data_IF_616250354446
#
_entry.id   IF_616250354446
#
_cell.length_a   1.000
_cell.length_b   1.000
_cell.length_c   1.000
_cell.angle_alpha   90.00
_cell.angle_beta   90.00
_cell.angle_gamma   90.00
#
_symmetry.space_group_name_H-M   'P 1'
#
loop_
_entity.id
_entity.type
_entity.pdbx_description
1 polymer ?
#
# COMPACT_ATOMS: atom_id res chain seq x y z
N UNK A 1 -15.25 1.68 64.05
CA UNK A 1 -14.13 1.21 63.73
C UNK A 1 -13.84 0.40 62.61
N UNK A 2 -14.39 0.25 61.58
CA UNK A 2 -14.40 -0.53 60.11
C UNK A 2 -12.98 -0.62 59.33
N UNK A 3 -12.13 -1.40 59.50
CA UNK A 3 -11.32 -1.08 58.72
C UNK A 3 -11.75 -1.71 57.14
N UNK A 4 -11.08 -1.01 55.85
CA UNK A 4 -11.89 -1.59 54.20
C UNK A 4 -10.46 -2.13 54.07
N UNK A 5 -10.39 -3.49 53.56
CA UNK A 5 -10.15 -3.89 53.28
C UNK A 5 -9.87 -3.76 51.75
N UNK A 6 -8.46 -3.10 51.01
CA UNK A 6 -8.18 -2.48 49.90
C UNK A 6 -8.20 -3.76 49.05
N UNK A 7 -9.08 -3.89 48.27
CA UNK A 7 -9.01 -4.66 46.73
C UNK A 7 -7.50 -4.36 46.13
N UNK A 8 -6.59 -5.26 46.20
CA UNK A 8 -5.65 -5.20 45.28
C UNK A 8 -6.21 -5.78 43.86
N UNK A 9 -6.09 -5.12 43.24
CA UNK A 9 -6.02 -4.78 41.74
C UNK A 9 -4.86 -5.29 40.96
N UNK A 10 -4.83 -7.03 39.96
CA UNK A 10 -3.50 -7.10 39.54
C UNK A 10 -3.23 -6.34 38.54
N UNK A 11 -1.87 -6.17 38.82
CA UNK A 11 -1.27 -5.57 37.70
C UNK A 11 -1.00 -6.21 36.26
N UNK A 12 -1.63 -6.22 35.15
CA UNK A 12 -1.31 -6.88 34.37
C UNK A 12 0.17 -7.02 34.05
N UNK A 13 0.67 -8.22 33.86
CA UNK A 13 2.15 -8.67 33.58
C UNK A 13 2.02 -9.29 32.64
N UNK A 14 1.79 -8.26 31.32
CA UNK A 14 2.15 -8.30 30.00
C UNK A 14 3.76 -7.84 29.83
N UNK A 15 4.51 -9.08 29.32
CA UNK A 15 5.78 -8.69 28.86
C UNK A 15 5.40 -7.83 27.75
N UNK A 16 5.83 -6.40 27.78
CA UNK A 16 5.85 -5.18 26.18
C UNK A 16 6.43 -5.84 25.04
N UNK A 17 5.15 -6.57 24.42
CA UNK A 17 5.31 -7.00 22.66
C UNK A 17 6.76 -6.03 22.40
N UNK A 18 7.88 -5.99 21.97
CA UNK A 18 8.50 -5.36 21.16
C UNK A 18 8.26 -4.60 19.81
N UNK A 19 7.76 -3.41 19.43
CA UNK A 19 7.25 -3.08 18.37
C UNK A 19 8.05 -2.40 17.23
N UNK A 20 7.47 -2.68 15.99
CA UNK A 20 8.61 -2.28 15.25
C UNK A 20 7.11 -1.23 13.66
N UNK A 21 8.09 -0.16 13.79
CA UNK A 21 7.26 0.79 13.11
C UNK A 21 7.73 0.08 11.71
N UNK A 22 6.78 0.68 10.53
CA UNK A 22 7.32 0.31 8.80
C UNK A 22 7.77 1.77 8.69
N UNK A 23 8.57 1.50 7.38
CA UNK A 23 9.58 2.47 7.31
C UNK A 23 8.69 3.83 6.63
N UNK A 24 8.16 2.60 5.34
CA UNK A 24 6.87 3.19 4.58
C UNK A 24 5.78 4.16 4.75
N UNK A 25 4.86 3.06 5.48
CA UNK A 25 3.59 3.98 5.56
C UNK A 25 3.81 4.25 7.41
N UNK A 26 4.58 4.26 8.23
CA UNK A 26 4.42 4.12 9.62
C UNK A 26 3.48 3.07 10.52
N UNK A 27 3.13 2.47 9.79
CA UNK A 27 2.13 1.36 10.65
C UNK A 27 2.80 0.82 12.48
N UNK A 28 2.70 0.73 13.04
CA UNK A 28 3.04 0.15 13.99
C UNK A 28 2.69 -1.51 14.37
N UNK A 29 3.31 -2.34 14.38
CA UNK A 29 2.85 -3.96 14.75
C UNK A 29 3.70 -4.50 16.23
N UNK A 30 3.45 -5.16 16.30
CA UNK A 30 4.38 -6.18 17.36
C UNK A 30 4.93 -7.23 16.78
N UNK A 31 6.55 -6.45 16.97
CA UNK A 31 7.46 -7.45 15.72
C UNK A 31 7.91 -8.89 16.24
N UNK A 32 7.54 -9.87 14.70
CA UNK A 32 7.46 -11.12 14.71
C UNK A 32 8.89 -11.09 14.03
N UNK A 33 10.16 -11.88 14.57
CA UNK A 33 10.81 -12.34 14.66
C UNK A 33 10.72 -13.57 13.20
N UNK A 34 9.56 -14.28 13.40
CA UNK A 34 9.41 -15.63 11.93
C UNK A 34 8.50 -14.50 10.52
N UNK A 35 8.36 -13.14 10.91
CA UNK A 35 8.20 -12.21 9.66
C UNK A 35 9.10 -12.46 8.54
N UNK A 36 9.07 -13.13 7.48
CA UNK A 36 10.45 -13.35 6.43
C UNK A 36 9.69 -12.20 5.03
N UNK A 37 10.55 -11.18 4.75
CA UNK A 37 10.27 -10.22 3.89
C UNK A 37 11.55 -9.82 2.94
N UNK A 38 11.71 -9.95 1.91
CA UNK A 38 13.11 -9.44 1.10
C UNK A 38 13.74 -8.10 0.72
N UNK A 39 12.49 -7.55 1.44
CA UNK A 39 12.95 -6.00 1.13
C UNK A 39 12.99 -5.48 -0.23
N UNK A 40 12.15 -5.49 -1.16
CA UNK A 40 11.98 -5.09 -2.73
C UNK A 40 11.39 -3.72 -2.36
N UNK A 41 10.24 -3.80 -1.08
CA UNK A 41 9.76 -2.39 -1.09
C UNK A 41 10.27 -1.61 0.64
N UNK A 42 10.04 -0.13 1.09
CA UNK A 42 10.62 0.16 1.77
C UNK A 42 9.72 -0.19 3.36
N UNK A 43 9.22 -1.13 3.31
CA UNK A 43 8.56 -1.65 4.30
C UNK A 43 8.79 -2.92 5.73
N UNK A 44 8.46 -2.93 6.56
CA UNK A 44 8.80 -3.79 7.49
C UNK A 44 7.92 -5.53 7.55
N UNK A 45 8.54 -6.14 7.47
CA UNK A 45 7.98 -7.60 7.61
C UNK A 45 6.58 -7.70 8.28
N UNK A 46 6.24 -7.16 9.02
CA UNK A 46 5.32 -7.07 9.71
C UNK A 46 4.04 -6.53 8.70
N UNK A 47 4.13 -5.93 8.12
CA UNK A 47 3.24 -4.52 7.31
C UNK A 47 3.46 -5.46 5.65
N UNK A 48 4.36 -5.86 5.03
CA UNK A 48 4.65 -7.38 4.53
C UNK A 48 3.29 -7.96 4.38
N UNK A 49 3.36 -9.02 5.60
CA UNK A 49 2.44 -9.99 6.04
C UNK A 49 1.32 -9.53 5.72
N UNK A 50 0.40 -8.54 6.47
CA UNK A 50 -1.17 -7.86 6.34
C UNK A 50 -1.35 -7.80 5.17
N UNK A 51 -0.26 -7.15 4.07
CA UNK A 51 -0.59 -6.63 2.59
C UNK A 51 -0.39 -8.06 2.14
N UNK A 52 -0.06 -8.89 2.28
CA UNK A 52 -0.30 -10.56 1.91
C UNK A 52 -1.48 -10.76 2.06
N UNK A 53 -1.99 -10.89 3.08
CA UNK A 53 -3.69 -11.25 3.77
C UNK A 53 -4.48 -10.33 2.76
N UNK A 54 -4.47 -9.08 2.95
CA UNK A 54 -5.06 -8.37 1.76
C UNK A 54 -4.88 -8.87 0.41
N UNK A 55 -3.84 -9.49 -0.05
CA UNK A 55 -3.58 -9.43 -1.91
C UNK A 55 -5.02 -10.99 -1.71
N UNK A 56 -4.34 -11.81 -0.57
CA UNK A 56 -4.90 -13.42 -0.44
C UNK A 56 -6.69 -13.58 -0.49
N UNK A 57 -7.11 -12.13 0.20
CA UNK A 57 -8.51 -12.14 0.14
C UNK A 57 -8.96 -11.74 -1.73
N UNK A 58 -8.13 -10.92 -2.04
CA UNK A 58 -8.42 -10.69 -3.28
C UNK A 58 -8.66 -11.59 -4.10
N UNK A 59 -7.46 -12.68 -4.20
CA UNK A 59 -7.82 -13.58 -5.19
C UNK A 59 -8.29 -14.60 -4.74
N UNK A 60 -8.97 -14.64 -4.05
CA UNK A 60 -10.12 -15.84 -3.34
C UNK A 60 -11.33 -15.25 -3.66
N UNK A 61 -11.62 -13.73 -4.25
CA UNK A 61 -12.85 -13.03 -5.15
C UNK A 61 -12.47 -13.06 -6.45
N UNK A 62 -12.92 -13.09 -7.25
CA UNK A 62 -13.13 -12.67 -8.71
C UNK A 62 -13.20 -11.51 -9.17
N UNK A 63 -14.68 -11.18 -8.18
CA UNK A 63 -15.13 -9.86 -8.40
C UNK A 63 -14.72 -8.30 -7.54
N UNK A 64 -13.89 -9.02 -6.56
CA UNK A 64 -13.07 -8.00 -6.17
C UNK A 64 -12.28 -7.53 -6.39
N UNK A 65 -10.98 -8.86 -7.15
CA UNK A 65 -9.94 -8.90 -7.74
C UNK A 65 -9.99 -7.64 -9.05
N UNK A 66 -10.92 -8.14 -9.86
CA UNK A 66 -11.01 -7.14 -11.30
C UNK A 66 -11.38 -5.37 -10.62
N UNK A 67 -12.00 -5.68 -9.75
CA UNK A 67 -12.07 -4.23 -9.42
C UNK A 67 -11.51 -3.38 -8.89
N UNK A 68 -10.59 -4.23 -7.94
CA UNK A 68 -9.67 -3.35 -7.25
C UNK A 68 -8.61 -3.98 -7.17
N UNK A 69 -7.73 -5.02 -7.41
CA UNK A 69 -6.17 -5.39 -7.75
C UNK A 69 -4.96 -4.66 -7.88
N UNK A 70 -5.21 -4.33 -9.39
CA UNK A 70 -4.41 -3.16 -9.71
C UNK A 70 -4.14 -1.98 -8.67
N UNK A 71 -4.69 -0.80 -8.08
CA UNK A 71 -5.40 0.07 -7.76
C UNK A 71 -4.38 -0.67 -6.36
N UNK A 72 -4.75 -1.35 -5.33
CA UNK A 72 -4.39 -2.19 -4.14
C UNK A 72 -2.58 -2.20 -4.43
N UNK A 73 -2.24 -2.58 -5.18
CA UNK A 73 -0.59 -3.14 -5.88
C UNK A 73 -0.03 -1.83 -5.70
N UNK A 74 -0.66 -1.03 -6.58
CA UNK A 74 0.19 0.70 -6.93
C UNK A 74 -0.08 1.26 -5.83
N UNK A 75 -0.84 1.41 -5.11
CA UNK A 75 -1.37 1.88 -3.57
C UNK A 75 -0.42 1.58 -2.69
N UNK A 76 -0.13 0.12 -2.67
CA UNK A 76 1.05 -0.21 -1.76
C UNK A 76 2.58 0.11 -1.81
N UNK A 77 3.02 0.01 -3.55
CA UNK A 77 4.39 0.35 -3.25
C UNK A 77 4.38 1.62 -3.65
N UNK A 78 3.01 2.73 -3.97
CA UNK A 78 3.88 3.82 -3.84
C UNK A 78 3.74 4.13 -2.26
N UNK A 79 3.08 4.22 -1.57
CA UNK A 79 2.87 4.62 -0.05
C UNK A 79 4.74 3.67 0.70
N UNK A 80 5.28 2.68 -0.19
CA UNK A 80 6.00 2.17 0.03
C UNK A 80 7.44 2.14 -0.84
N UNK A 81 8.00 3.70 -1.25
CA UNK A 81 8.65 4.16 -1.87
C UNK A 81 9.42 4.35 -1.12
N UNK A 82 10.73 4.49 -1.65
CA UNK A 82 12.28 4.67 -0.92
C UNK A 82 13.30 3.98 -0.80
N UNK A 83 14.50 3.77 -0.33
CA UNK A 83 15.41 3.12 -0.20
C UNK A 83 15.79 2.19 -1.16
N UNK A 84 15.50 0.98 -0.98
CA UNK A 84 15.82 -0.35 -1.90
C UNK A 84 15.21 -0.27 -3.28
N UNK A 85 13.68 0.59 -2.81
CA UNK A 85 12.57 0.44 -4.03
C UNK A 85 13.03 1.16 -5.02
N UNK A 86 12.74 0.29 -6.44
CA UNK A 86 12.93 0.39 -7.65
C UNK A 86 11.99 1.48 -8.67
N UNK A 87 13.00 2.28 -8.87
CA UNK A 87 12.31 3.62 -9.70
C UNK A 87 11.49 2.87 -10.90
N UNK A 88 11.85 1.74 -11.76
CA UNK A 88 11.06 1.36 -12.28
C UNK A 88 9.98 1.38 -12.05
N UNK A 89 9.89 0.07 -10.69
CA UNK A 89 8.48 -0.06 -9.72
C UNK A 89 7.39 1.19 -9.80
N UNK A 90 8.46 2.23 -9.09
CA UNK A 90 7.43 3.24 -9.21
C UNK A 90 7.11 3.99 -10.52
N UNK A 91 8.12 4.48 -11.05
CA UNK A 91 6.95 5.26 -12.47
C UNK A 91 5.57 3.73 -12.99
N UNK A 92 6.15 2.19 -12.90
CA UNK A 92 4.57 1.63 -12.74
C UNK A 92 3.67 1.64 -12.73
N UNK A 93 3.96 2.21 -11.08
CA UNK A 93 2.87 2.27 -10.41
C UNK A 93 2.10 3.64 -10.30
N UNK A 94 2.53 4.63 -10.51
CA UNK A 94 2.73 5.87 -10.85
C UNK A 94 1.66 6.06 -12.03
N UNK A 95 2.39 5.02 -13.38
CA UNK A 95 1.15 4.86 -14.52
C UNK A 95 -0.15 4.22 -14.16
N UNK A 96 0.15 3.20 -13.18
CA UNK A 96 -1.62 2.79 -12.85
C UNK A 96 -2.04 3.49 -12.27
N UNK A 97 -1.76 4.00 -11.27
CA UNK A 97 -2.84 5.13 -10.89
C UNK A 97 -3.12 6.01 -11.82
N UNK A 98 -2.35 6.79 -12.70
CA UNK A 98 -3.00 7.74 -13.50
C UNK A 98 -3.80 6.87 -14.47
N UNK A 99 -3.24 5.99 -14.81
CA UNK A 99 -4.07 5.48 -15.76
C UNK A 99 -5.60 5.06 -15.12
N UNK A 100 -6.10 4.89 -14.68
CA UNK A 100 -6.96 4.63 -13.16
C UNK A 100 -7.95 6.26 -12.91
N UNK A 101 -7.26 7.12 -12.82
CA UNK A 101 -7.55 8.20 -11.81
C UNK A 101 -7.55 9.42 -13.73
N UNK A 102 -6.83 9.35 -13.93
CA UNK A 102 -7.14 10.15 -15.36
C UNK A 102 -7.39 10.10 -16.54
N UNK A 103 -7.19 8.93 -17.12
CA UNK A 103 -7.57 8.25 -18.23
C UNK A 103 -8.88 7.31 -18.18
N UNK A 104 -9.29 7.05 -16.87
CA UNK A 104 -10.79 5.96 -16.74
C UNK A 104 -11.14 4.53 -16.92
N UNK A 105 -8.99 4.38 -17.10
CA UNK A 105 -8.97 2.55 -17.94
C UNK A 105 -9.25 1.79 -16.52
N UNK A 106 -10.01 1.02 -17.00
CA UNK A 106 -10.77 -0.33 -16.09
C UNK A 106 -9.99 -0.87 -15.56
N UNK A 107 -9.81 -1.08 -14.18
CA UNK A 107 -8.54 -1.72 -13.34
C UNK A 107 -8.09 -3.61 -14.40
N UNK A 108 -8.82 -3.93 -14.56
CA UNK A 108 -8.80 -5.31 -15.81
C UNK A 108 -7.56 -4.44 -16.96
N UNK A 109 -7.74 -3.45 -17.99
CA UNK A 109 -7.09 -3.36 -18.35
C UNK A 109 -5.47 -2.95 -18.32
N UNK A 110 -5.98 -2.46 -17.02
CA UNK A 110 -4.22 -1.39 -16.65
C UNK A 110 -2.91 -2.55 -16.53
N UNK A 111 -2.83 -3.57 -16.52
CA UNK A 111 -1.84 -4.49 -16.47
C UNK A 111 -1.07 -4.45 -17.94
N UNK A 112 -2.18 -4.54 -18.56
CA UNK A 112 -1.65 -4.77 -20.46
C UNK A 112 -0.57 -3.32 -20.75
N UNK A 113 -1.37 -2.21 -20.23
CA UNK A 113 -0.76 -1.08 -20.79
C UNK A 113 0.82 -1.00 -19.67
N UNK A 114 0.36 -1.20 -18.37
CA UNK A 114 1.83 -1.27 -17.82
C UNK A 114 3.01 -2.17 -18.30
N UNK A 115 2.65 -3.56 -19.03
CA UNK A 115 3.12 -4.40 -19.28
C UNK A 115 4.09 -3.74 -21.31
N UNK A 116 3.26 -2.59 -21.66
CA UNK A 116 3.67 -1.66 -22.75
C UNK A 116 5.16 -1.03 -22.75
N UNK A 117 4.26 -0.04 -21.17
CA UNK A 117 5.38 0.56 -20.61
C UNK A 117 6.83 -0.26 -20.37
N UNK A 118 6.44 -0.71 -19.52
CA UNK A 118 7.82 -1.75 -19.15
C UNK A 118 8.33 -2.11 -19.97
N UNK A 119 8.02 -2.30 -21.21
CA UNK A 119 8.68 -3.01 -22.78
C UNK A 119 9.53 -2.04 -23.23
N UNK A 120 8.83 -0.64 -23.14
CA UNK A 120 9.09 0.65 -24.39
C UNK A 120 10.20 1.24 -23.33
N UNK A 121 9.82 1.72 -22.48
CA UNK A 121 10.72 2.70 -20.93
C UNK A 121 12.36 2.26 -21.14
N UNK A 122 13.06 2.85 -21.67
CA UNK A 122 14.64 2.12 -21.82
C UNK A 122 14.92 3.27 -20.33
N UNK A 123 14.55 4.29 -19.91
CA UNK A 123 15.14 5.00 -18.53
C UNK A 123 14.28 5.12 -17.76
N UNK A 124 14.48 5.00 -16.68
CA UNK A 124 13.70 4.76 -15.04
C UNK A 124 13.62 6.17 -14.78
N UNK A 125 12.97 7.23 -15.06
CA UNK A 125 13.09 8.15 -13.86
C UNK A 125 13.09 8.16 -12.46
N UNK A 126 13.83 9.08 -11.53
CA UNK A 126 13.67 9.23 -10.33
C UNK A 126 12.43 10.26 -10.29
N UNK A 127 11.76 10.05 -9.41
CA UNK A 127 10.58 10.35 -8.65
C UNK A 127 11.14 10.81 -6.78
N UNK A 128 10.84 12.03 -6.52
CA UNK A 128 10.99 11.78 -4.88
C UNK A 128 9.39 11.55 -3.88
N UNK A 129 9.68 10.41 -3.56
CA UNK A 129 9.09 10.41 -2.53
C UNK A 129 8.02 11.19 -2.01
N UNK A 130 6.97 11.01 -1.50
CA UNK A 130 6.15 12.36 -0.75
C UNK A 130 6.33 11.82 0.78
N UNK A 131 6.41 12.86 1.56
CA UNK A 131 6.74 12.60 3.15
C UNK A 131 5.80 12.04 3.65
N UNK A 132 4.78 11.76 3.18
CA UNK A 132 2.77 11.25 3.92
C UNK A 132 2.28 10.84 2.74
N UNK A 133 1.46 9.58 2.79
CA UNK A 133 0.61 9.35 1.66
C UNK A 133 -0.64 9.29 2.65
N UNK A 134 -0.84 9.83 3.24
CA UNK A 134 -2.14 10.02 4.13
C UNK A 134 -2.07 8.91 4.85
N UNK A 135 -3.55 8.91 5.71
CA UNK A 135 -3.51 8.18 7.14
C UNK A 135 -3.98 6.67 6.93
N UNK A 136 -4.55 5.92 5.92
CA UNK A 136 -4.74 4.59 5.75
C UNK A 136 -3.65 4.07 5.29
N UNK A 137 -3.31 2.48 5.62
CA UNK A 137 -2.22 1.57 5.83
C UNK A 137 -3.05 -0.04 4.67
N UNK A 138 -2.37 -0.66 4.69
CA UNK A 138 -2.71 -2.00 4.43
C UNK A 138 -3.75 -2.64 5.55
N UNK A 139 -3.16 -1.79 7.32
CA UNK A 139 -3.87 -2.97 8.28
C UNK A 139 -5.26 -2.17 8.10
N UNK A 140 -5.81 -0.93 7.52
CA UNK A 140 -6.95 -0.32 7.50
C UNK A 140 -7.86 -1.37 6.25
N UNK A 141 -7.32 -1.67 5.14
CA UNK A 141 -7.92 -2.94 4.26
C UNK A 141 -8.03 -3.79 5.16
N UNK A 142 -7.29 -4.76 5.68
CA UNK A 142 -7.18 -6.21 6.31
C UNK A 142 -8.24 -6.08 6.86
N UNK A 143 -8.52 -5.08 8.00
CA UNK A 143 -9.93 -4.73 9.03
C UNK A 143 -11.07 -5.06 8.32
N UNK A 144 -11.53 -4.93 7.04
CA UNK A 144 -12.54 -4.83 6.54
C UNK A 144 -13.32 -5.94 6.32
N UNK A 145 -14.51 -5.65 7.10
CA UNK A 145 -15.35 -6.73 7.41
C UNK A 145 -16.47 -7.55 6.60
N UNK A 146 -17.16 -6.55 5.38
CA UNK A 146 -17.49 -7.01 4.47
C UNK A 146 -16.52 -6.83 3.08
N UNK A 147 -16.81 -7.64 1.78
CA UNK A 147 -16.63 -7.37 0.38
C UNK A 147 -16.66 -5.35 0.17
N UNK A 148 -17.56 -4.83 0.67
CA UNK A 148 -18.22 -3.70 -0.39
C UNK A 148 -17.24 -2.27 0.72
N UNK A 149 -17.10 -3.00 1.99
CA UNK A 149 -16.11 -1.97 2.77
C UNK A 149 -14.39 -2.53 2.06
N UNK A 150 -14.21 -3.48 1.98
CA UNK A 150 -12.24 -3.84 1.12
C UNK A 150 -12.64 -3.08 -0.16
N UNK A 151 -13.20 -3.08 -1.05
CA UNK A 151 -13.24 -1.91 -2.20
C UNK A 151 -13.47 -0.51 -1.42
N UNK A 152 -14.25 -0.08 -0.73
CA UNK A 152 -14.47 1.45 -0.87
C UNK A 152 -12.67 1.69 0.14
N UNK A 153 -11.99 1.01 0.87
CA UNK A 153 -11.17 1.20 1.98
C UNK A 153 -10.01 1.05 1.25
N UNK A 154 -10.46 0.40 0.22
CA UNK A 154 -9.33 0.33 -1.22
C UNK A 154 -8.85 1.90 -2.00
N UNK A 155 -10.06 1.96 -2.46
CA UNK A 155 -10.19 3.10 -3.11
C UNK A 155 -10.17 5.00 -2.41
N UNK A 156 -10.52 4.42 -1.06
CA UNK A 156 -10.12 5.67 -0.70
C UNK A 156 -8.43 5.85 0.02
N UNK A 157 -7.73 4.52 0.03
CA UNK A 157 -6.38 4.56 0.33
C UNK A 157 -5.62 4.80 -0.46
N UNK A 158 -6.10 4.68 -2.27
CA UNK A 158 -5.22 4.78 -3.16
C UNK A 158 -5.72 6.20 -3.62
N UNK A 159 -6.90 6.54 -3.40
CA UNK A 159 -6.92 8.35 -3.08
C UNK A 159 -6.10 9.40 -2.55
N UNK A 160 -5.71 8.97 -1.42
CA UNK A 160 -4.72 9.48 -0.64
C UNK A 160 -3.20 9.27 -1.05
N UNK A 161 -3.29 8.10 -1.74
CA UNK A 161 -1.84 7.77 -1.92
C UNK A 161 -1.49 8.73 -3.17
N UNK A 162 -2.37 8.57 -4.86
CA UNK A 162 -2.64 9.34 -5.40
C UNK A 162 -2.50 11.09 -5.35
N UNK A 163 -3.02 11.24 -4.33
CA UNK A 163 -2.61 12.87 -3.93
C UNK A 163 -1.87 13.08 -3.81
N UNK A 164 -1.06 12.34 -2.90
CA UNK A 164 0.31 12.42 -2.11
C UNK A 164 1.34 12.72 -3.17
N UNK A 165 0.94 11.99 -4.43
CA UNK A 165 2.09 12.11 -5.61
C UNK A 165 1.44 13.34 -6.25
N UNK A 166 0.93 14.06 -6.06
CA UNK A 166 0.13 15.13 -7.22
C UNK A 166 1.57 16.08 -7.91
N UNK A 167 2.71 16.14 -7.31
CA UNK A 167 4.19 16.70 -8.09
C UNK A 167 4.54 15.95 -8.88
N UNK A 168 4.42 15.08 -9.62
CA UNK A 168 4.35 13.96 -10.74
C UNK A 168 3.39 13.84 -11.55
N UNK A 169 2.17 14.26 -11.29
CA UNK A 169 0.98 13.85 -11.78
C UNK A 169 1.80 14.69 -12.83
N UNK A 170 1.79 15.50 -13.52
CA UNK A 170 1.86 16.46 -14.92
C UNK A 170 3.42 15.10 -15.85
N UNK A 171 4.76 14.80 -15.00
CA UNK A 171 5.58 13.96 -15.27
C UNK A 171 5.36 12.88 -16.23
N UNK A 172 4.23 12.14 -14.68
CA UNK A 172 3.35 10.46 -15.41
C UNK A 172 2.67 11.26 -16.38
N UNK A 173 1.85 12.04 -16.88
CA UNK A 173 1.03 12.12 -17.79
C UNK A 173 1.95 11.98 -18.47
N UNK A 174 2.85 13.04 -19.31
CA UNK A 174 3.97 13.20 -20.42
C UNK A 174 4.68 11.96 -20.64
N UNK A 175 4.89 11.01 -20.01
CA UNK A 175 5.59 9.53 -19.84
C UNK A 175 4.22 8.77 -20.76
N UNK A 176 3.72 8.79 -20.26
CA UNK A 176 2.79 7.73 -20.38
C UNK A 176 1.88 8.10 -22.15
N UNK A 177 1.57 9.23 -21.74
CA UNK A 177 1.44 9.66 -23.22
C UNK A 177 2.23 9.20 -24.55
N UNK A 178 3.61 9.98 -24.19
CA UNK A 178 4.42 9.34 -25.05
C UNK A 178 4.89 7.83 -25.53
N UNK A 179 4.14 7.28 -25.12
CA UNK A 179 4.21 5.38 -24.83
C UNK A 179 2.99 4.88 -25.58
N UNK A 180 2.07 5.73 -25.46
CA UNK A 180 0.93 4.98 -25.88
C UNK A 180 0.03 5.26 -27.52
N UNK A 181 1.06 5.66 -28.23
CA UNK A 181 0.77 5.34 -29.40
C UNK A 181 0.81 4.36 -30.19
#
# INVERSE_FOLDING_TARGET
MAKQKGLLVPKSTKTPYKERQCPGCRLRMPANTAAAYDGYYHCSPECWSIYSEVLGTQFSNAIIFGQIHQMTVDAYALQHAGGSHKNKSITIHLAGLHAAYNLGIPQTQIPRLLQRLANHIQHWPYYVPPQSTGPLTAFDIALASTMEEHILRVKKWADFVWDAWSDHHTKIASLVSSHLH
#
